data_IF_871405549618
#
_entry.id   IF_871405549618
#
_cell.length_a   1.000
_cell.length_b   1.000
_cell.length_c   1.000
_cell.angle_alpha   90.00
_cell.angle_beta   90.00
_cell.angle_gamma   90.00
#
_symmetry.space_group_name_H-M   'P 1'
#
loop_
_entity.id
_entity.type
_entity.pdbx_description
1 polymer ?
#
# COMPACT_ATOMS: atom_id res chain seq x y z
N UNK A 1 -39.45 -21.18 -33.75
CA UNK A 1 -38.56 -19.63 -33.44
C UNK A 1 -38.21 -19.77 -31.84
N UNK A 2 -36.96 -19.92 -31.74
CA UNK A 2 -36.52 -19.58 -30.30
C UNK A 2 -35.90 -18.54 -30.10
N UNK A 3 -36.48 -17.84 -28.63
CA UNK A 3 -35.65 -16.54 -28.66
C UNK A 3 -34.76 -16.57 -27.42
N UNK A 4 -33.71 -16.88 -28.43
CA UNK A 4 -32.34 -16.38 -27.45
C UNK A 4 -32.34 -15.39 -26.71
N UNK A 5 -32.62 -14.83 -25.24
CA UNK A 5 -32.21 -13.67 -24.86
C UNK A 5 -30.94 -13.83 -24.41
N UNK A 6 -30.00 -12.42 -24.80
CA UNK A 6 -28.80 -12.48 -24.88
C UNK A 6 -28.59 -11.88 -23.07
N UNK A 7 -28.17 -12.24 -22.56
CA UNK A 7 -27.62 -11.76 -20.84
C UNK A 7 -26.53 -10.79 -21.02
N UNK A 8 -25.69 -10.54 -21.71
CA UNK A 8 -24.63 -9.98 -22.10
C UNK A 8 -24.65 -8.80 -22.01
N UNK A 9 -25.47 -7.42 -21.36
CA UNK A 9 -25.42 -6.28 -21.27
C UNK A 9 -26.14 -5.69 -19.97
N UNK A 10 -25.63 -5.77 -18.28
CA UNK A 10 -25.95 -5.10 -17.72
C UNK A 10 -24.65 -4.57 -17.50
N UNK A 11 -24.56 -3.02 -18.12
CA UNK A 11 -23.86 -2.00 -17.67
C UNK A 11 -24.46 -1.66 -16.33
N UNK A 12 -24.05 -1.59 -15.34
CA UNK A 12 -24.61 -0.88 -14.17
C UNK A 12 -25.05 0.69 -14.17
N UNK A 13 -25.83 1.46 -14.38
CA UNK A 13 -26.05 2.73 -14.23
C UNK A 13 -25.52 3.14 -13.09
N UNK A 14 -24.33 4.23 -13.44
CA UNK A 14 -23.63 4.58 -12.24
C UNK A 14 -24.34 4.91 -10.96
N UNK A 15 -24.35 4.07 -10.25
CA UNK A 15 -25.05 4.63 -8.66
C UNK A 15 -24.37 5.78 -8.35
N UNK A 16 -24.94 6.96 -7.69
CA UNK A 16 -24.64 8.15 -7.40
C UNK A 16 -24.04 8.03 -5.89
N UNK A 17 -22.52 7.66 -6.01
CA UNK A 17 -21.86 6.69 -4.57
C UNK A 17 -21.32 8.46 -4.14
N UNK A 18 -21.78 8.66 -3.22
CA UNK A 18 -21.56 9.78 -1.80
C UNK A 18 -19.88 9.37 -1.99
N UNK A 19 -18.77 10.42 -2.42
CA UNK A 19 -17.50 10.07 -2.26
C UNK A 19 -16.73 11.29 -1.94
N UNK A 20 -15.21 11.16 -0.92
CA UNK A 20 -14.60 11.59 -0.70
C UNK A 20 -13.40 12.45 -1.62
N UNK A 21 -12.92 13.28 -2.03
CA UNK A 21 -11.85 13.65 -3.10
C UNK A 21 -10.78 13.69 -2.76
N UNK A 22 -9.39 12.85 -3.10
CA UNK A 22 -8.10 13.61 -2.41
C UNK A 22 -7.56 14.62 -3.51
N UNK A 23 -6.93 15.81 -3.19
CA UNK A 23 -6.35 16.11 -4.14
C UNK A 23 -5.50 15.78 -5.12
N UNK A 24 -4.79 14.30 -4.58
CA UNK A 24 -4.74 13.92 -6.13
C UNK A 24 -5.25 12.84 -7.59
N UNK A 25 -6.91 13.29 -6.86
CA UNK A 25 -7.55 13.00 -8.02
C UNK A 25 -7.51 11.65 -7.92
N UNK A 26 -7.75 10.51 -6.67
CA UNK A 26 -8.20 9.32 -5.62
C UNK A 26 -9.70 10.15 -5.23
N UNK A 27 -10.78 9.18 -5.79
CA UNK A 27 -11.99 9.43 -5.38
C UNK A 27 -12.16 8.01 -4.15
N UNK A 28 -12.96 8.08 -3.16
CA UNK A 28 -13.34 7.30 -1.76
C UNK A 28 -14.63 7.42 -1.69
N UNK A 29 -15.29 6.07 -1.57
CA UNK A 29 -16.34 6.04 -1.20
C UNK A 29 -16.80 6.52 0.14
N UNK A 30 -17.78 6.85 0.32
CA UNK A 30 -18.56 7.63 1.75
C UNK A 30 -19.93 7.51 2.17
N UNK A 31 -20.13 6.31 1.37
CA UNK A 31 -21.80 5.77 1.39
C UNK A 31 -22.61 4.80 1.77
N UNK A 32 -21.58 4.24 2.84
CA UNK A 32 -21.78 3.07 3.52
C UNK A 32 -21.21 3.54 5.19
N UNK A 33 -22.83 3.05 5.92
CA UNK A 33 -22.73 3.73 7.48
C UNK A 33 -21.37 3.22 8.42
N UNK A 34 -20.60 1.99 7.47
CA UNK A 34 -19.44 1.36 7.82
C UNK A 34 -18.42 2.04 7.29
N UNK A 35 -18.54 2.91 6.49
CA UNK A 35 -17.22 3.39 6.06
C UNK A 35 -16.45 4.97 6.85
N UNK A 36 -18.24 5.14 8.12
CA UNK A 36 -17.61 6.38 9.16
C UNK A 36 -16.99 5.15 10.43
N UNK A 37 -16.74 3.90 10.17
CA UNK A 37 -15.66 3.82 11.17
C UNK A 37 -14.35 3.79 10.69
N UNK A 38 -14.28 3.08 9.44
CA UNK A 38 -12.91 3.45 9.40
C UNK A 38 -12.04 4.41 9.01
N UNK A 39 -13.04 5.66 8.56
CA UNK A 39 -12.83 6.73 8.10
C UNK A 39 -13.33 8.24 8.97
N UNK A 40 -12.62 7.98 10.42
CA UNK A 40 -12.72 9.03 11.47
C UNK A 40 -12.72 10.55 11.07
N UNK A 41 -12.56 11.67 11.69
CA UNK A 41 -13.00 12.85 11.26
C UNK A 41 -11.27 13.25 10.74
N UNK A 42 -10.45 12.79 11.63
CA UNK A 42 -9.35 13.53 11.19
C UNK A 42 -8.33 12.71 10.35
N UNK A 43 -8.86 11.26 9.67
CA UNK A 43 -8.32 11.07 8.37
C UNK A 43 -9.19 11.65 7.52
N UNK A 44 -10.92 11.64 7.39
CA UNK A 44 -11.41 12.02 7.05
C UNK A 44 -10.91 13.59 5.93
N UNK A 45 -10.75 14.60 7.26
CA UNK A 45 -9.88 15.82 7.05
C UNK A 45 -8.21 15.56 6.42
N UNK A 46 -7.71 14.73 6.51
CA UNK A 46 -6.04 14.25 6.33
C UNK A 46 -6.65 13.95 4.46
N UNK A 47 -7.54 13.04 3.86
CA UNK A 47 -7.86 12.81 2.73
C UNK A 47 -8.03 14.21 2.05
N UNK A 48 -9.24 15.00 2.56
CA UNK A 48 -9.51 16.22 2.14
C UNK A 48 -8.59 17.65 1.55
N UNK A 49 -8.19 17.28 2.47
CA UNK A 49 -6.74 18.39 2.82
C UNK A 49 -5.54 18.06 2.28
N UNK A 50 -5.21 16.74 1.36
CA UNK A 50 -4.28 15.87 0.82
C UNK A 50 -3.21 15.43 1.81
N UNK A 51 -3.46 15.70 3.34
CA UNK A 51 -2.45 15.37 3.92
C UNK A 51 -2.42 13.92 4.13
N UNK A 52 -3.32 13.29 3.48
CA UNK A 52 -3.38 11.48 3.89
C UNK A 52 -1.86 11.25 2.80
N UNK A 53 -0.90 10.21 3.18
CA UNK A 53 0.00 9.65 2.83
C UNK A 53 0.77 10.34 1.63
N UNK A 54 1.01 11.98 2.02
CA UNK A 54 1.18 13.32 0.90
C UNK A 54 2.59 12.85 0.87
N UNK A 55 3.44 12.93 1.14
CA UNK A 55 4.66 12.61 0.45
C UNK A 55 4.98 11.63 -0.22
N UNK A 56 4.62 9.95 0.06
CA UNK A 56 4.23 9.26 -0.64
C UNK A 56 3.99 9.20 -2.15
N UNK A 57 2.64 10.15 -1.87
CA UNK A 57 2.15 10.54 -3.40
C UNK A 57 2.69 11.37 -4.09
N UNK A 58 3.41 12.63 -3.72
CA UNK A 58 4.54 13.41 -4.10
C UNK A 58 5.39 12.86 -4.72
N UNK A 59 5.97 11.94 -4.73
CA UNK A 59 7.47 11.22 -4.99
C UNK A 59 6.76 9.70 -6.25
N UNK A 60 5.16 9.28 -6.10
CA UNK A 60 5.37 8.69 -7.16
C UNK A 60 5.97 8.72 -8.82
N UNK A 61 5.12 10.00 -8.93
CA UNK A 61 5.10 10.32 -10.60
C UNK A 61 6.64 9.81 -11.03
N UNK A 62 8.01 10.58 -9.91
CA UNK A 62 9.44 10.44 -10.18
C UNK A 62 9.86 9.05 -9.59
N UNK A 63 9.30 8.14 -9.19
CA UNK A 63 9.52 6.95 -8.79
C UNK A 63 8.89 5.51 -9.72
N UNK A 64 7.50 5.92 -9.87
CA UNK A 64 7.10 4.85 -10.46
C UNK A 64 6.97 4.60 -11.89
N UNK A 65 7.55 3.98 -12.89
CA UNK A 65 7.77 3.87 -14.42
C UNK A 65 6.98 2.57 -15.00
N UNK A 66 6.94 2.80 -16.42
CA UNK A 66 6.16 2.05 -17.35
C UNK A 66 7.77 0.47 -17.50
N UNK A 67 6.30 -0.30 -17.23
CA UNK A 67 7.15 -1.25 -17.06
C UNK A 67 7.22 -2.18 -15.47
N UNK A 68 7.25 -1.39 -14.58
CA UNK A 68 7.35 -1.79 -12.81
C UNK A 68 6.09 -2.66 -12.82
N UNK A 69 6.67 -3.42 -11.92
CA UNK A 69 5.67 -4.69 -11.13
C UNK A 69 5.96 -4.00 -9.29
N UNK A 70 5.35 -3.54 -9.13
CA UNK A 70 4.75 -2.63 -8.17
C UNK A 70 4.26 -3.94 -6.93
N UNK A 71 4.53 -3.57 -5.41
CA UNK A 71 4.34 -4.36 -4.41
C UNK A 71 4.17 -3.09 -3.84
N UNK A 72 2.78 -2.68 -3.25
CA UNK A 72 2.60 -1.85 -2.18
C UNK A 72 2.01 -2.50 -0.87
N UNK A 73 3.18 -2.17 0.37
CA UNK A 73 2.85 -2.52 1.73
C UNK A 73 2.12 -2.10 2.70
N UNK A 74 0.96 -2.73 3.23
CA UNK A 74 0.46 -1.13 3.95
C UNK A 74 -0.63 -0.43 3.29
N UNK A 75 -1.35 -1.28 2.25
CA UNK A 75 -2.51 -0.62 1.15
C UNK A 75 -2.89 0.82 1.95
N UNK A 76 -3.48 0.08 3.39
CA UNK A 76 -4.58 1.32 4.02
C UNK A 76 -5.27 1.44 2.69
N UNK A 77 -6.17 2.74 2.81
CA UNK A 77 -7.16 2.53 2.17
C UNK A 77 -7.09 2.97 0.41
N UNK A 78 -6.19 2.51 0.15
CA UNK A 78 -5.29 1.94 -1.36
C UNK A 78 -5.56 3.63 -2.26
N UNK A 79 -5.09 4.37 -1.50
CA UNK A 79 -4.96 6.22 -2.33
C UNK A 79 -3.94 5.61 -3.03
N UNK A 80 -2.59 5.10 -2.24
CA UNK A 80 -0.97 5.50 -3.00
C UNK A 80 -1.35 3.63 -4.44
N UNK A 81 -2.08 2.94 -3.97
CA UNK A 81 -1.99 1.54 -4.60
C UNK A 81 -2.90 2.13 -6.19
N UNK A 82 -3.80 2.90 -5.93
CA UNK A 82 -4.88 3.40 -6.94
C UNK A 82 -3.81 4.35 -7.99
N UNK A 83 -2.90 5.27 -7.18
CA UNK A 83 -2.46 6.07 -8.21
C UNK A 83 -1.06 5.16 -8.87
N UNK A 84 -0.57 4.19 -8.22
CA UNK A 84 0.36 3.53 -8.62
C UNK A 84 -0.39 2.60 -10.17
N UNK A 85 -1.34 2.43 -9.67
CA UNK A 85 -2.06 1.76 -11.28
C UNK A 85 -2.73 2.44 -11.95
N UNK A 86 -2.83 3.81 -11.86
CA UNK A 86 -2.95 4.84 -12.98
C UNK A 86 -1.75 5.47 -13.66
N UNK A 87 -0.75 5.06 -13.00
CA UNK A 87 0.16 4.90 -14.03
C UNK A 87 0.78 4.40 -15.12
N UNK A 88 0.83 5.52 -16.43
CA UNK A 88 0.45 4.90 -18.09
C UNK A 88 1.37 3.51 -17.90
N UNK A 89 1.41 2.26 -18.15
CA UNK A 89 2.02 1.31 -18.60
C UNK A 89 3.06 0.75 -17.36
N UNK A 90 2.17 0.65 -16.23
CA UNK A 90 2.44 -0.04 -14.86
C UNK A 90 1.99 -1.94 -15.56
N UNK A 91 2.97 -2.58 -15.65
CA UNK A 91 2.87 -3.57 -15.31
C UNK A 91 2.04 -4.92 -14.89
N UNK A 92 2.11 -4.78 -13.76
CA UNK A 92 1.73 -5.11 -12.40
C UNK A 92 1.28 -4.21 -11.12
N UNK A 93 0.39 -4.74 -10.00
CA UNK A 93 0.02 -4.04 -8.93
C UNK A 93 -0.32 -5.18 -7.77
N UNK A 94 0.38 -5.09 -6.54
CA UNK A 94 -0.25 -5.79 -5.60
C UNK A 94 -0.16 -4.86 -4.74
N UNK A 95 -1.31 -5.24 -3.79
CA UNK A 95 -1.25 -4.15 -2.65
C UNK A 95 -1.95 -5.54 -1.50
N UNK A 96 -0.87 -5.49 -0.83
CA UNK A 96 -1.05 -6.13 0.72
C UNK A 96 -1.79 -4.96 1.98
N UNK A 97 -2.10 -5.85 2.59
CA UNK A 97 -3.46 -5.09 3.75
C UNK A 97 -3.38 -5.82 4.89
N UNK A 98 -3.16 -5.91 6.12
CA UNK A 98 -3.03 -6.84 6.89
C UNK A 98 -4.45 -6.66 7.79
N UNK A 99 -5.01 -5.35 7.77
CA UNK A 99 -5.99 -4.89 8.37
C UNK A 99 -7.48 -5.72 7.34
N UNK A 100 -8.12 -6.59 8.14
CA UNK A 100 -8.97 -7.72 7.15
C UNK A 100 -10.74 -6.57 6.73
N UNK A 101 -10.42 -5.89 8.25
CA UNK A 101 -11.57 -4.93 7.60
C UNK A 101 -11.41 -4.01 6.83
N UNK A 102 -10.20 -2.92 6.09
CA UNK A 102 -10.11 -2.66 5.50
C UNK A 102 -10.08 -3.40 3.95
N UNK A 103 -9.85 -4.11 3.13
CA UNK A 103 -10.11 -5.47 2.41
C UNK A 103 -11.12 -4.89 1.31
N UNK A 104 -11.99 -5.12 1.81
CA UNK A 104 -13.66 -4.88 0.99
C UNK A 104 -14.01 -3.19 0.70
N UNK A 105 -13.21 -2.35 1.59
CA UNK A 105 -13.36 -0.75 1.12
C UNK A 105 -12.05 -0.58 0.31
N UNK A 106 -10.72 -0.96 0.49
CA UNK A 106 -10.02 -0.99 -0.32
C UNK A 106 -10.26 -1.21 -1.89
N UNK A 107 -10.65 -2.44 -2.15
CA UNK A 107 -11.26 -2.92 -4.02
C UNK A 107 -12.47 -2.07 -3.70
N UNK A 108 -13.44 -1.51 -3.08
CA UNK A 108 -14.44 -0.45 -3.07
C UNK A 108 -13.67 0.75 -4.11
N UNK A 109 -12.50 1.37 -3.37
CA UNK A 109 -11.27 2.24 -3.99
C UNK A 109 -10.92 2.42 -5.44
N UNK A 110 -10.33 1.07 -5.44
CA UNK A 110 -10.17 0.28 -6.68
C UNK A 110 -10.71 0.23 -7.84
N UNK A 111 -12.28 -0.06 -7.54
CA UNK A 111 -13.36 0.16 -8.62
C UNK A 111 -13.92 1.34 -9.38
N UNK A 112 -13.72 2.06 -8.08
CA UNK A 112 -14.59 3.57 -8.17
C UNK A 112 -13.81 4.00 -8.75
N UNK A 113 -12.51 4.33 -8.74
CA UNK A 113 -11.22 4.25 -9.41
C UNK A 113 -10.86 4.35 -10.76
N UNK A 114 -11.11 2.79 -11.34
CA UNK A 114 -11.29 2.52 -12.57
C UNK A 114 -9.88 1.66 -12.57
N UNK A 115 -9.03 1.23 -11.35
CA UNK A 115 -7.86 0.33 -11.63
C UNK A 115 -8.43 -0.99 -10.89
N UNK A 116 -9.74 -1.93 -11.37
CA UNK A 116 -9.67 -3.54 -10.78
C UNK A 116 -8.71 -4.62 -10.65
N UNK A 117 -7.99 -3.99 -11.44
CA UNK A 117 -6.92 -5.33 -12.11
C UNK A 117 -5.81 -5.19 -11.37
N UNK A 118 -5.75 -4.23 -9.73
CA UNK A 118 -4.55 -4.14 -8.45
C UNK A 118 -5.29 -5.41 -8.00
N UNK A 119 -4.13 -6.67 -7.76
CA UNK A 119 -4.55 -7.55 -7.07
C UNK A 119 -4.45 -7.10 -5.28
N UNK A 120 -5.51 -7.69 -4.76
CA UNK A 120 -5.61 -6.90 -3.41
C UNK A 120 -4.98 -8.54 -2.42
N UNK A 121 -4.23 -8.42 -1.57
CA UNK A 121 -4.12 -9.67 -0.76
C UNK A 121 -4.21 -9.14 0.80
N UNK A 122 -4.78 -9.91 1.20
CA UNK A 122 -5.15 -10.20 2.75
C UNK A 122 -4.17 -10.57 3.58
N UNK A 123 -2.84 -10.21 3.95
CA UNK A 123 -1.71 -10.74 4.57
C UNK A 123 -0.99 -9.97 5.53
N UNK A 124 -0.31 -10.67 6.37
CA UNK A 124 1.04 -10.35 7.10
C UNK A 124 2.38 -10.78 6.64
N UNK A 125 2.83 -9.79 6.06
CA UNK A 125 4.26 -9.95 5.40
C UNK A 125 4.87 -10.69 6.49
N UNK A 126 6.22 -11.88 5.90
CA UNK A 126 7.25 -12.42 6.80
C UNK A 126 7.96 -13.84 5.85
N UNK A 127 9.42 -13.49 6.43
CA UNK A 127 10.26 -14.52 6.03
C UNK A 127 9.55 -16.01 6.47
N UNK A 128 9.32 -16.55 5.20
CA UNK A 128 9.63 -17.98 5.86
C UNK A 128 8.39 -18.78 6.68
N UNK A 129 7.43 -17.46 6.82
CA UNK A 129 6.12 -18.26 8.15
C UNK A 129 4.98 -18.68 7.44
N UNK A 130 4.56 -19.29 8.09
CA UNK A 130 3.26 -19.94 7.87
C UNK A 130 2.68 -19.68 9.20
N UNK A 131 0.89 -19.91 8.58
CA UNK A 131 -0.25 -19.77 9.37
C UNK A 131 -0.79 -18.54 9.45
N UNK A 132 -1.14 -18.09 10.81
CA UNK A 132 -2.04 -16.81 10.92
C UNK A 132 -1.26 -16.80 12.26
N UNK A 133 -1.24 -14.72 12.26
CA UNK A 133 -1.37 -14.07 13.45
C UNK A 133 -1.91 -13.22 14.10
N UNK A 134 -2.23 -13.03 15.32
CA UNK A 134 -3.30 -11.56 15.49
C UNK A 134 -2.53 -10.51 15.12
N UNK A 135 -3.21 -9.94 14.99
CA UNK A 135 -3.33 -8.45 13.94
C UNK A 135 -4.18 -7.15 14.98
N UNK A 136 -3.78 -6.22 15.36
CA UNK A 136 -4.41 -5.25 16.17
C UNK A 136 -4.77 -4.15 15.38
N UNK A 137 -6.45 -4.01 15.13
CA UNK A 137 -6.48 -3.00 14.52
C UNK A 137 -7.31 -1.57 15.52
N UNK A 138 -6.74 -0.50 16.15
CA UNK A 138 -7.28 0.58 16.90
C UNK A 138 -7.97 1.27 15.42
N UNK A 139 -9.00 2.05 16.57
CA UNK A 139 -9.88 3.11 15.62
C UNK A 139 -9.37 4.25 14.96
N UNK A 140 -7.92 4.24 14.72
CA UNK A 140 -6.87 5.47 13.63
C UNK A 140 -6.28 4.27 13.15
N UNK A 141 -6.48 3.61 12.20
CA UNK A 141 -6.22 2.39 10.88
C UNK A 141 -4.93 2.72 10.56
N UNK A 142 -3.99 4.22 10.80
CA UNK A 142 -2.55 4.74 10.48
C UNK A 142 -1.86 3.75 11.41
N UNK A 143 -2.22 3.22 12.81
CA UNK A 143 -1.79 2.31 13.49
C UNK A 143 -1.72 1.37 13.86
N UNK A 144 -2.21 0.40 13.28
CA UNK A 144 -2.55 -0.93 13.03
C UNK A 144 -0.82 -1.63 12.81
N UNK A 145 -1.37 -2.79 13.78
CA UNK A 145 0.26 -3.44 14.16
C UNK A 145 -0.27 -5.08 15.03
N UNK A 146 0.62 -5.68 14.27
CA UNK A 146 1.19 -7.11 14.78
C UNK A 146 1.28 -6.84 16.71
N UNK A 147 2.22 -5.43 17.12
CA UNK A 147 2.42 -5.66 18.64
C UNK A 147 1.09 -5.16 19.40
N UNK A 148 0.67 -5.86 20.53
CA UNK A 148 -0.22 -5.66 21.42
C UNK A 148 0.56 -3.95 22.41
N UNK A 149 0.67 -2.83 21.44
CA UNK A 149 0.87 -1.47 22.67
C UNK A 149 -0.04 -1.26 23.53
N UNK A 150 0.19 -0.32 24.80
CA UNK A 150 -1.17 0.13 25.87
C UNK A 150 -1.87 1.14 25.01
N UNK A 151 -1.99 1.03 23.44
CA UNK A 151 -3.03 1.77 22.75
C UNK A 151 -4.45 0.67 22.75
N UNK A 152 -6.35 1.86 22.83
CA UNK A 152 -6.96 1.03 22.83
C UNK A 152 -7.48 0.73 21.20
N UNK A 153 -7.09 -0.85 21.23
CA UNK A 153 -7.63 -1.53 19.47
C UNK A 153 -9.25 -1.87 19.90
N UNK A 154 -9.85 -1.72 19.09
CA UNK A 154 -11.14 -1.69 18.66
C UNK A 154 -11.60 -3.44 18.14
N UNK A 155 -10.35 -3.91 17.35
CA UNK A 155 -10.38 -5.31 17.16
C UNK A 155 -9.22 -5.82 17.21
N UNK A 156 -9.37 -7.28 17.24
CA UNK A 156 -8.07 -8.46 17.03
C UNK A 156 -8.87 -8.86 16.37
N UNK A 157 -8.07 -9.95 14.84
CA UNK A 157 -8.11 -10.34 14.16
C UNK A 157 -7.11 -11.44 13.40
N UNK A 158 -7.07 -12.58 12.88
CA UNK A 158 -6.53 -13.51 12.82
C UNK A 158 -6.15 -13.23 11.04
N UNK A 159 -5.15 -13.14 11.21
CA UNK A 159 -4.66 -12.75 9.48
C UNK A 159 -3.34 -13.63 9.11
N UNK A 160 -3.29 -13.81 7.61
CA UNK A 160 -2.49 -14.86 7.37
C UNK A 160 -1.34 -14.72 7.46
N UNK A 161 -0.08 -15.63 7.43
CA UNK A 161 1.54 -14.77 7.13
C UNK A 161 1.02 -15.26 5.53
N UNK A 162 2.05 -14.47 4.67
CA UNK A 162 2.79 -14.51 3.39
C UNK A 162 4.20 -13.73 3.15
N UNK A 163 4.57 -14.80 2.32
CA UNK A 163 6.06 -15.03 2.56
C UNK A 163 6.85 -14.19 1.40
N UNK A 164 7.19 -12.74 1.95
CA UNK A 164 7.63 -12.08 0.62
C UNK A 164 8.70 -12.21 0.22
N UNK A 165 9.41 -12.78 0.15
CA UNK A 165 10.52 -13.69 -0.94
C UNK A 165 9.77 -14.36 -2.00
N UNK A 166 9.09 -15.45 -1.50
CA UNK A 166 7.89 -15.90 -2.53
C UNK A 166 7.41 -14.25 -3.84
N UNK A 167 6.64 -13.56 -3.15
CA UNK A 167 5.95 -12.64 -3.68
C UNK A 167 6.70 -12.30 -4.88
N UNK A 168 8.24 -11.36 -4.23
CA UNK A 168 9.18 -10.59 -4.83
C UNK A 168 9.35 -11.30 -5.98
N UNK A 169 9.55 -13.64 -5.57
CA UNK A 169 10.36 -13.90 -7.12
C UNK A 169 9.17 -14.03 -8.04
N UNK A 170 8.09 -14.86 -7.56
CA UNK A 170 7.24 -15.14 -8.20
C UNK A 170 6.35 -13.91 -9.50
N UNK A 171 6.17 -12.96 -8.60
CA UNK A 171 5.15 -12.01 -9.46
C UNK A 171 6.17 -11.19 -9.62
N UNK A 172 8.29 -11.06 -10.08
CA UNK A 172 9.15 -10.33 -10.18
C UNK A 172 8.87 -8.77 -9.93
N UNK A 173 8.65 -8.51 -8.61
CA UNK A 173 8.81 -7.49 -8.25
C UNK A 173 10.21 -6.71 -8.40
N UNK A 174 9.90 -5.28 -8.89
CA UNK A 174 11.09 -4.53 -9.35
C UNK A 174 11.05 -3.50 -7.80
N UNK A 175 9.92 -2.90 -7.94
CA UNK A 175 9.58 -1.40 -7.29
C UNK A 175 8.46 -2.28 -5.97
N UNK A 176 9.03 -1.32 -4.80
CA UNK A 176 8.50 -1.59 -3.39
C UNK A 176 7.90 -0.73 -3.00
N UNK A 177 6.44 -0.14 -2.76
CA UNK A 177 5.97 0.86 -1.87
C UNK A 177 5.81 0.25 -0.85
N UNK A 178 6.64 1.01 0.86
CA UNK A 178 6.01 0.87 1.79
C UNK A 178 5.39 1.62 2.92
N UNK A 179 4.44 1.98 2.70
CA UNK A 179 3.56 2.69 3.76
C UNK A 179 3.17 2.22 5.50
N UNK A 180 4.19 1.40 5.98
CA UNK A 180 4.06 0.90 7.19
C UNK A 180 5.50 0.76 8.31
N UNK A 181 6.28 2.61 8.56
CA UNK A 181 6.71 2.71 8.93
C UNK A 181 7.90 2.11 9.53
N UNK A 182 6.78 1.43 11.01
CA UNK A 182 7.52 0.55 12.37
C UNK A 182 7.82 -0.62 11.69
N UNK A 183 7.42 -0.99 10.75
CA UNK A 183 7.82 -3.06 10.59
C UNK A 183 8.53 -2.78 9.11
N UNK A 184 8.85 -1.47 8.47
CA UNK A 184 9.23 -1.72 7.48
C UNK A 184 11.25 -2.67 7.37
N UNK A 185 11.95 -1.67 8.15
CA UNK A 185 13.02 -2.27 8.64
C UNK A 185 13.21 -3.45 9.26
N UNK A 186 12.78 -4.14 9.66
CA UNK A 186 12.60 -5.18 9.92
C UNK A 186 12.32 -6.86 8.72
N UNK A 187 11.16 -6.07 7.84
CA UNK A 187 10.78 -6.97 7.05
C UNK A 187 11.73 -6.62 6.04
N UNK A 188 12.46 -5.78 5.51
CA UNK A 188 12.91 -5.55 4.44
C UNK A 188 14.54 -6.30 4.31
N UNK A 189 14.88 -5.92 5.60
CA UNK A 189 15.92 -6.32 6.24
C UNK A 189 16.49 -7.81 6.16
N UNK A 190 15.29 -8.82 6.59
CA UNK A 190 15.32 -9.92 6.03
C UNK A 190 15.13 -10.77 4.93
N UNK A 191 14.59 -9.92 3.75
CA UNK A 191 14.39 -10.00 2.30
C UNK A 191 14.86 -10.19 1.73
N UNK A 192 14.98 -11.19 0.40
CA UNK A 192 15.49 -11.42 -0.54
C UNK A 192 15.20 -10.31 -1.69
N UNK A 193 15.83 -8.58 -1.43
CA UNK A 193 15.78 -7.82 -2.72
C UNK A 193 16.66 -7.92 -4.06
N UNK A 194 17.28 -8.95 -4.44
CA UNK A 194 17.76 -9.00 -5.96
C UNK A 194 16.99 -8.35 -6.96
N UNK A 195 15.68 -8.78 -7.04
CA UNK A 195 15.13 -8.30 -8.17
C UNK A 195 14.60 -6.76 -7.69
N UNK A 196 14.53 -6.06 -6.67
CA UNK A 196 13.94 -4.90 -6.37
C UNK A 196 14.86 -4.11 -6.90
N UNK A 197 14.57 -2.91 -7.71
CA UNK A 197 15.39 -1.96 -8.08
C UNK A 197 15.37 -0.07 -7.20
N UNK A 198 14.07 -0.28 -6.96
CA UNK A 198 13.46 0.89 -6.26
C UNK A 198 12.98 0.28 -4.65
N UNK A 199 12.96 1.25 -3.50
CA UNK A 199 11.82 1.15 -2.64
C UNK A 199 11.68 2.30 -2.31
N UNK A 200 10.52 3.00 -1.96
CA UNK A 200 9.89 3.85 -1.61
C UNK A 200 9.28 3.60 0.12
N UNK A 201 9.39 4.07 0.89
CA UNK A 201 9.50 3.97 2.74
C UNK A 201 8.24 5.33 3.41
N UNK A 202 7.63 5.14 3.93
CA UNK A 202 7.15 6.25 4.71
C UNK A 202 7.95 6.33 5.87
N UNK A 203 8.70 7.44 6.51
CA UNK A 203 9.31 7.67 8.12
C UNK A 203 7.96 7.73 8.72
N UNK A 204 6.93 7.79 8.36
CA UNK A 204 5.85 8.45 9.43
C UNK A 204 6.01 9.75 10.24
N UNK A 205 4.77 9.74 10.71
CA UNK A 205 4.25 11.62 11.34
C UNK A 205 5.22 11.36 12.64
N UNK A 206 5.34 10.80 13.63
CA UNK A 206 6.05 10.49 14.58
C UNK A 206 7.59 10.74 14.58
N UNK A 207 7.83 12.02 15.27
CA UNK A 207 9.16 12.33 15.81
C UNK A 207 9.78 10.68 16.53
N UNK A 208 9.00 10.09 17.46
CA UNK A 208 9.79 9.15 17.83
C UNK A 208 10.46 8.24 17.06
N UNK A 209 9.61 8.15 16.22
CA UNK A 209 10.52 6.77 15.30
C UNK A 209 11.81 7.31 14.16
N UNK A 210 12.51 8.73 14.61
CA UNK A 210 14.10 8.61 13.69
C UNK A 210 14.56 7.20 13.95
N UNK A 211 14.87 6.51 15.17
CA UNK A 211 15.41 5.73 15.60
C UNK A 211 15.73 4.39 14.40
N UNK A 212 14.19 4.25 13.50
CA UNK A 212 14.06 2.98 12.74
C UNK A 212 14.33 3.51 11.78
N UNK A 213 14.35 4.66 11.18
CA UNK A 213 14.89 5.02 10.22
C UNK A 213 16.40 4.89 9.79
N UNK A 214 17.20 5.09 10.92
CA UNK A 214 18.62 4.96 10.65
C UNK A 214 18.86 3.24 10.59
N UNK A 215 17.88 2.14 11.43
CA UNK A 215 18.09 0.92 10.93
C UNK A 215 17.25 0.68 9.57
N UNK A 216 16.72 1.18 9.23
CA UNK A 216 16.36 1.09 7.59
C UNK A 216 17.22 0.97 6.84
N UNK A 217 17.97 2.66 6.74
CA UNK A 217 19.15 3.10 6.29
C UNK A 217 20.25 2.02 6.12
N UNK A 218 20.82 2.07 7.45
CA UNK A 218 21.80 1.07 7.80
C UNK A 218 21.66 -0.54 6.87
N UNK A 219 20.34 -1.23 7.23
CA UNK A 219 20.06 -2.52 6.59
C UNK A 219 20.07 -2.99 4.85
N UNK A 220 19.48 -2.05 4.18
CA UNK A 220 18.99 -1.91 2.96
C UNK A 220 20.47 -1.30 2.35
N UNK A 221 21.63 -0.38 3.38
CA UNK A 221 22.64 -0.28 2.80
C UNK A 221 23.92 -1.45 2.16
N UNK A 222 23.58 -2.26 3.64
CA UNK A 222 24.17 -3.62 3.42
C UNK A 222 23.41 -4.32 2.22
N UNK A 223 22.91 -4.10 2.24
CA UNK A 223 22.46 -4.52 0.51
C UNK A 223 22.22 -4.08 -1.08
N UNK A 224 22.94 -3.37 -0.74
CA UNK A 224 23.40 -2.49 -2.27
C UNK A 224 22.85 -1.12 -1.93
N UNK A 225 21.44 -0.78 -1.39
CA UNK A 225 20.57 0.37 -1.69
C UNK A 225 21.25 1.79 -1.40
N UNK A 226 21.25 2.80 -1.65
CA UNK A 226 21.70 4.07 -1.65
C UNK A 226 20.59 4.72 -1.15
N UNK A 227 20.22 5.75 0.13
CA UNK A 227 19.03 6.34 0.23
C UNK A 227 19.28 7.75 -0.02
N UNK A 228 18.04 8.69 0.31
CA UNK A 228 17.59 9.65 -0.31
C UNK A 228 16.62 10.35 0.72
N UNK A 229 16.59 11.29 1.54
CA UNK A 229 15.25 11.45 2.32
C UNK A 229 14.76 12.51 1.27
N UNK A 230 13.44 12.11 1.11
CA UNK A 230 12.23 13.19 0.89
C UNK A 230 11.02 13.63 1.17
N UNK A 231 11.35 14.24 2.64
CA UNK A 231 10.56 14.62 3.58
C UNK A 231 10.05 13.84 4.34
N UNK A 232 8.78 13.01 4.31
CA UNK A 232 8.79 11.96 5.44
C UNK A 232 8.72 11.50 4.65
N UNK A 233 9.76 11.04 3.63
CA UNK A 233 9.75 9.28 2.92
C UNK A 233 10.66 9.06 2.90
N UNK A 234 11.59 7.77 2.83
CA UNK A 234 12.68 8.06 2.13
C UNK A 234 12.50 6.63 0.83
N UNK A 235 13.40 7.21 -0.18
CA UNK A 235 13.73 6.25 -1.23
C UNK A 235 15.32 6.26 -1.16
N UNK A 236 15.05 4.88 -1.96
CA UNK A 236 16.37 3.70 -1.82
C UNK A 236 16.37 3.63 -3.03
N UNK A 237 17.46 3.64 -3.52
CA UNK A 237 17.75 3.07 -5.32
C UNK A 237 18.99 2.11 -5.40
N UNK A 238 19.29 0.95 -5.77
CA UNK A 238 20.12 -0.24 -5.62
C UNK A 238 20.95 0.19 -6.42
N UNK A 239 22.19 0.17 -5.74
CA UNK A 239 23.58 0.75 -6.83
C UNK A 239 23.95 -0.11 -8.15
N UNK A 240 22.92 -0.96 -8.36
CA UNK A 240 23.03 -1.65 -9.67
C UNK A 240 21.96 -1.48 -10.72
N UNK A 241 21.06 -0.80 -10.43
CA UNK A 241 20.30 0.16 -10.97
C UNK A 241 20.56 0.34 -12.55
N UNK A 242 20.16 -0.01 -13.61
CA UNK A 242 20.35 0.29 -14.69
C UNK A 242 20.56 2.08 -14.91
N UNK A 243 21.63 2.48 -15.93
CA UNK A 243 21.12 4.14 -15.56
C UNK A 243 20.23 4.45 -16.47
N UNK A 244 19.56 3.88 -17.43
CA UNK A 244 18.20 4.13 -18.34
C UNK A 244 16.95 4.68 -17.32
N UNK A 245 17.07 3.72 -15.92
CA UNK A 245 16.48 4.03 -15.11
C UNK A 245 16.18 5.51 -14.45
N UNK A 246 16.51 6.07 -15.02
CA UNK A 246 16.90 7.71 -14.28
C UNK A 246 16.34 8.45 -15.16
N UNK A 247 15.81 8.20 -16.56
CA UNK A 247 15.99 9.32 -17.32
C UNK A 247 13.93 9.86 -18.15
#
# INVERSE_FOLDING_TARGET
MSCVIDLASRRHAPTFVNSLSHPSGVSLPFDDPSDADLIIPEIRSAICDGAYSADMIRLLPDVVRAGDRVLVIGAGLGVVSTLVAKTEGVARVIAVEANTALIPYLNRVHDLNGVSEVETINAVLAEGKKGRVPFFAPRDIRISSMLLHDRLWQQAMMVPFMDLDLILTEERINLIVCEIPTASAQLLARADLGSVEQILVSSGDDSSEHWEENEVCSLLAAQGFAAEECGTALLFDHANASPESFR
#
